data_IF_699598466059
#
_entry.id   IF_699598466059
#
_cell.length_a   1.000
_cell.length_b   1.000
_cell.length_c   1.000
_cell.angle_alpha   90.00
_cell.angle_beta   90.00
_cell.angle_gamma   90.00
#
_symmetry.space_group_name_H-M   'P 1'
#
loop_
_entity.id
_entity.type
_entity.pdbx_description
1 polymer ?
#
# COMPACT_ATOMS: atom_id res chain seq x y z
N UNK A 1 23.71 4.79 4.62
CA UNK A 1 22.90 3.19 4.41
C UNK A 1 21.70 3.31 4.67
N UNK A 2 21.02 4.38 5.11
CA UNK A 2 19.20 3.68 5.63
C UNK A 2 18.35 4.16 4.09
N UNK A 3 19.17 5.27 3.14
CA UNK A 3 18.04 5.72 1.90
C UNK A 3 18.23 4.68 0.99
N UNK A 4 19.24 3.55 0.86
CA UNK A 4 19.60 2.18 0.25
C UNK A 4 18.31 1.46 0.35
N UNK A 5 18.67 1.41 0.94
CA UNK A 5 17.44 0.29 1.96
C UNK A 5 16.35 0.90 2.10
N UNK A 6 15.58 1.93 2.31
CA UNK A 6 14.73 2.54 1.87
C UNK A 6 14.04 2.65 0.54
N UNK A 7 15.10 2.96 -0.19
CA UNK A 7 14.80 2.67 -1.81
C UNK A 7 14.49 1.67 -2.28
N UNK A 8 15.28 0.20 -1.65
CA UNK A 8 14.99 -0.90 -2.06
C UNK A 8 13.86 -1.79 -1.95
N UNK A 9 13.39 -1.31 -0.27
CA UNK A 9 11.94 -1.42 0.15
C UNK A 9 11.15 -1.17 -0.88
N UNK A 10 10.71 0.83 -1.03
CA UNK A 10 9.56 1.06 -2.25
C UNK A 10 9.55 0.07 -3.70
N UNK A 11 11.27 0.50 -3.73
CA UNK A 11 11.25 -0.42 -5.18
C UNK A 11 10.37 -1.99 -5.20
N UNK A 12 10.76 -2.71 -4.17
CA UNK A 12 10.33 -3.91 -4.20
C UNK A 12 8.94 -3.99 -4.12
N UNK A 13 8.50 -3.10 -2.80
CA UNK A 13 6.74 -3.27 -3.15
C UNK A 13 5.86 -2.89 -4.33
N UNK A 14 6.72 -1.99 -4.93
CA UNK A 14 5.79 -1.54 -6.44
C UNK A 14 6.19 -2.19 -7.05
N UNK A 15 7.28 -2.97 -7.20
CA UNK A 15 7.40 -4.07 -8.29
C UNK A 15 6.71 -5.83 -8.09
N UNK A 16 6.20 -5.82 -6.74
CA UNK A 16 5.06 -7.02 -6.34
C UNK A 16 3.37 -6.41 -6.80
N UNK A 17 3.53 -5.16 -6.19
CA UNK A 17 1.50 -4.45 -6.61
C UNK A 17 1.79 -4.67 -8.24
N UNK A 18 2.85 -4.12 -9.10
CA UNK A 18 2.44 -3.89 -10.39
C UNK A 18 2.31 -5.40 -11.08
N UNK A 19 3.14 -6.70 -10.28
CA UNK A 19 2.95 -7.71 -10.69
C UNK A 19 1.37 -8.52 -10.65
N UNK A 20 1.02 -7.98 -9.48
CA UNK A 20 -0.53 -8.41 -8.86
C UNK A 20 -1.53 -7.57 -10.09
N UNK A 21 -1.52 -6.02 -9.82
CA UNK A 21 -2.12 -5.47 -10.89
C UNK A 21 -1.92 -5.99 -12.20
N UNK A 22 -0.88 -5.98 -13.16
CA UNK A 22 -0.66 -6.54 -14.09
C UNK A 22 -1.84 -8.49 -14.46
N UNK A 23 -1.79 -9.08 -13.39
CA UNK A 23 -2.61 -10.12 -13.38
C UNK A 23 -3.50 -10.10 -13.57
N UNK A 24 -4.33 -8.83 -13.46
CA UNK A 24 -5.79 -8.58 -12.73
C UNK A 24 -6.09 -7.34 -14.57
N UNK A 25 -5.41 -7.26 -15.12
CA UNK A 25 -5.30 -6.52 -16.35
C UNK A 25 -5.06 -4.97 -15.71
N UNK A 26 -4.85 -4.50 -14.55
CA UNK A 26 -4.62 -2.98 -14.17
C UNK A 26 -3.56 -2.58 -14.79
N UNK A 27 -2.83 -2.51 -15.64
CA UNK A 27 -1.33 -2.43 -16.60
C UNK A 27 -1.02 -0.55 -16.11
N UNK A 28 -1.93 0.35 -15.99
CA UNK A 28 -1.80 1.54 -15.76
C UNK A 28 -1.39 2.13 -14.10
N UNK A 29 -2.66 0.92 -13.42
CA UNK A 29 -2.40 1.50 -12.12
C UNK A 29 -1.13 0.50 -11.89
N UNK A 30 -1.13 -0.72 -12.15
CA UNK A 30 0.55 -0.91 -11.82
C UNK A 30 1.78 -0.25 -11.95
N UNK A 31 1.50 0.17 -13.17
CA UNK A 31 2.72 1.28 -13.84
C UNK A 31 3.15 2.36 -13.07
N UNK A 32 1.93 2.94 -12.20
CA UNK A 32 1.80 4.38 -11.76
C UNK A 32 1.87 3.95 -10.41
N UNK A 33 1.64 3.08 -9.58
CA UNK A 33 2.00 2.31 -8.11
C UNK A 33 2.66 2.98 -7.48
N UNK A 34 2.34 3.83 -6.38
CA UNK A 34 2.92 4.52 -5.65
C UNK A 34 4.12 5.39 -6.20
N UNK A 35 4.06 5.49 -7.28
CA UNK A 35 5.23 6.71 -7.95
C UNK A 35 5.76 7.65 -6.77
N UNK A 36 4.23 8.36 -6.10
CA UNK A 36 4.58 9.99 -5.03
C UNK A 36 5.66 9.35 -4.11
N UNK A 37 6.19 8.43 -3.74
CA UNK A 37 7.54 7.65 -2.64
C UNK A 37 8.52 8.30 -3.03
N UNK A 38 8.74 8.44 -4.69
CA UNK A 38 10.08 8.83 -5.26
C UNK A 38 9.99 10.56 -4.79
N UNK A 39 9.29 11.13 -4.75
CA UNK A 39 9.36 12.66 -4.83
C UNK A 39 10.09 13.10 -3.38
N UNK A 40 10.71 13.83 -3.42
CA UNK A 40 11.61 14.64 -2.46
C UNK A 40 10.82 14.69 -1.28
N UNK A 41 9.56 14.88 -1.06
CA UNK A 41 8.70 15.08 0.01
C UNK A 41 8.34 13.83 0.79
N UNK A 42 8.20 12.84 0.13
CA UNK A 42 8.20 11.54 0.75
C UNK A 42 9.14 10.62 1.23
N UNK A 43 10.00 10.75 -0.04
CA UNK A 43 11.34 9.69 -0.16
C UNK A 43 12.38 10.47 1.03
N UNK A 44 12.55 12.01 1.46
CA UNK A 44 13.13 12.44 2.47
C UNK A 44 12.87 11.80 3.50
N UNK A 45 11.37 11.69 3.87
CA UNK A 45 10.80 12.06 5.51
C UNK A 45 11.35 10.02 5.30
N UNK A 46 10.91 9.07 4.42
CA UNK A 46 11.10 8.29 4.53
C UNK A 46 12.45 7.28 4.84
N UNK A 47 13.46 7.97 4.10
CA UNK A 47 14.74 7.82 4.12
C UNK A 47 15.47 8.55 6.11
N UNK A 48 14.30 9.40 6.29
CA UNK A 48 14.40 10.09 7.88
C UNK A 48 14.57 9.13 8.71
N UNK A 49 13.28 8.88 9.09
CA UNK A 49 12.36 7.26 9.45
C UNK A 49 12.54 6.05 9.50
N UNK A 50 13.49 5.49 8.45
CA UNK A 50 13.43 4.06 7.90
C UNK A 50 13.90 3.17 8.92
N UNK A 51 13.40 2.40 9.87
CA UNK A 51 13.96 1.25 10.61
C UNK A 51 13.62 -0.03 10.19
N UNK A 52 13.51 -0.55 8.76
CA UNK A 52 13.35 -1.70 8.34
C UNK A 52 12.40 -2.59 8.92
N UNK A 53 12.04 -2.15 9.87
CA UNK A 53 10.98 -3.02 11.03
C UNK A 53 9.35 -2.55 10.56
N UNK A 54 8.94 -0.94 10.25
CA UNK A 54 7.53 -0.63 10.66
C UNK A 54 7.68 0.93 9.06
N UNK A 55 6.43 1.31 9.15
CA UNK A 55 6.32 1.92 7.94
C UNK A 55 7.13 3.47 8.30
N UNK A 56 7.91 4.19 7.92
CA UNK A 56 8.37 5.59 8.41
C UNK A 56 7.46 6.26 8.38
N UNK A 57 6.09 6.33 7.82
CA UNK A 57 5.24 7.63 8.22
C UNK A 57 4.83 7.52 9.53
N UNK A 58 4.51 5.96 10.34
CA UNK A 58 4.31 6.23 11.75
C UNK A 58 5.43 6.88 12.82
N UNK A 59 6.40 6.31 12.28
CA UNK A 59 7.82 6.72 13.49
C UNK A 59 7.33 8.31 13.36
N UNK A 60 6.83 9.18 12.21
CA UNK A 60 6.94 10.54 11.89
C UNK A 60 5.68 10.85 12.70
N UNK A 61 4.52 10.38 12.51
CA UNK A 61 3.19 10.65 13.54
C UNK A 61 3.71 10.50 14.93
N UNK A 62 4.63 9.65 15.56
CA UNK A 62 5.04 9.10 17.12
C UNK A 62 6.02 10.41 17.32
N UNK A 63 6.71 10.98 16.66
CA UNK A 63 7.24 11.90 16.88
C UNK A 63 6.59 13.23 16.63
N UNK A 64 5.59 13.59 15.75
CA UNK A 64 5.34 15.20 15.37
C UNK A 64 3.96 14.93 15.39
N UNK A 65 3.13 13.89 16.18
CA UNK A 65 1.71 14.09 15.73
C UNK A 65 1.09 13.59 14.17
N UNK A 66 1.47 13.72 13.16
CA UNK A 66 1.13 13.65 12.15
C UNK A 66 2.31 12.89 10.92
N UNK A 67 1.86 12.96 9.89
CA UNK A 67 3.15 12.21 9.36
C UNK A 67 3.06 13.61 7.93
N UNK A 68 3.50 14.28 8.00
CA UNK A 68 3.56 15.00 6.06
C UNK A 68 3.76 14.15 4.79
N UNK A 69 4.65 12.90 5.03
CA UNK A 69 4.98 12.28 3.86
C UNK A 69 3.83 11.59 3.61
N UNK A 70 2.64 10.84 4.67
CA UNK A 70 1.30 10.40 4.31
C UNK A 70 0.49 11.24 3.51
N UNK A 71 0.27 12.33 4.51
CA UNK A 71 -0.42 12.89 3.97
C UNK A 71 -0.22 13.60 2.58
N UNK A 72 0.91 13.57 2.12
CA UNK A 72 1.01 13.75 0.36
C UNK A 72 1.20 13.08 -0.30
N UNK A 73 0.99 11.51 0.18
CA UNK A 73 1.22 10.20 -0.41
C UNK A 73 -0.73 10.40 -0.67
N UNK A 74 -1.13 10.21 0.76
CA UNK A 74 -2.79 9.93 0.54
C UNK A 74 -3.44 10.69 -0.54
N UNK A 75 -3.32 11.64 -0.67
CA UNK A 75 -3.84 12.82 -1.68
C UNK A 75 -3.21 12.92 -3.18
N UNK A 76 -2.11 11.83 -3.49
CA UNK A 76 -1.61 11.49 -4.89
C UNK A 76 -2.24 10.19 -5.85
N UNK A 77 -2.13 9.27 -4.00
CA UNK A 77 -2.72 7.43 -4.43
C UNK A 77 -4.39 7.71 -4.35
N UNK A 78 -4.85 7.19 -5.55
CA UNK A 78 -6.34 6.64 -5.45
C UNK A 78 -6.46 5.43 -4.85
N UNK A 79 -5.75 4.73 -4.74
CA UNK A 79 -6.06 3.32 -3.78
C UNK A 79 -5.94 3.63 -2.47
N UNK A 80 -5.85 4.33 -1.83
CA UNK A 80 -6.03 4.97 -0.35
C UNK A 80 -7.42 5.35 -0.50
N UNK A 81 -8.35 4.90 0.64
CA UNK A 81 -9.88 5.03 0.80
C UNK A 81 -9.81 6.31 1.25
N UNK A 82 -8.38 7.23 2.32
CA UNK A 82 -8.82 8.26 2.29
C UNK A 82 -8.84 9.20 1.58
N UNK A 83 -7.90 9.29 0.12
CA UNK A 83 -8.22 9.62 -0.86
C UNK A 83 -9.89 10.13 -1.60
N UNK A 84 -10.70 9.30 -0.83
CA UNK A 84 -12.12 9.62 -1.02
C UNK A 84 -12.91 10.29 0.19
N UNK A 85 -12.19 10.95 1.03
CA UNK A 85 -13.22 10.76 2.11
C UNK A 85 -13.29 12.27 2.01
N UNK A 86 -14.70 13.15 2.92
CA UNK A 86 -14.56 14.57 2.62
C UNK A 86 -15.17 15.21 3.95
N UNK A 87 -15.20 16.51 3.91
CA UNK A 87 -16.24 16.59 5.06
C UNK A 87 -17.69 16.79 5.41
N UNK A 88 -18.74 16.28 5.47
CA UNK A 88 -20.01 16.17 5.83
C UNK A 88 -20.47 17.86 6.09
N UNK A 89 -21.29 18.61 5.02
CA UNK A 89 -21.63 19.62 5.38
C UNK A 89 -23.09 19.83 6.04
N UNK A 90 -23.49 18.40 6.07
CA UNK A 90 -25.45 18.31 7.00
C UNK A 90 -24.20 17.83 8.49
N UNK A 91 -23.21 17.15 8.88
CA UNK A 91 -22.73 17.10 10.31
C UNK A 91 -24.05 17.75 11.06
N UNK A 92 -24.38 18.64 11.62
CA UNK A 92 -24.85 18.94 12.39
C UNK A 92 -26.53 18.59 12.43
N UNK A 93 -26.95 18.15 11.12
CA UNK A 93 -28.48 16.97 11.35
C UNK A 93 -28.09 15.42 11.45
N UNK A 94 -26.68 14.82 11.03
CA UNK A 94 -26.93 13.62 10.51
C UNK A 94 -26.10 12.87 11.74
N UNK A 95 -25.48 13.73 12.68
CA UNK A 95 -24.00 13.40 13.82
C UNK A 95 -23.02 13.31 13.12
N UNK A 96 -22.57 12.68 11.60
CA UNK A 96 -21.46 12.09 10.70
C UNK A 96 -20.92 13.91 10.41
N UNK A 97 -19.57 13.66 10.98
CA UNK A 97 -18.07 14.64 11.19
C UNK A 97 -17.88 14.35 8.97
N UNK A 98 -17.59 13.00 9.17
CA UNK A 98 -17.14 13.21 7.52
C UNK A 98 -17.88 12.19 6.62
N UNK A 99 -18.16 12.57 5.34
CA UNK A 99 -18.38 11.77 4.72
C UNK A 99 -17.40 11.00 3.32
N UNK A 100 -17.98 10.24 2.17
CA UNK A 100 -17.10 9.52 1.48
C UNK A 100 -17.60 9.35 0.25
N UNK A 101 -16.72 9.41 -1.27
CA UNK A 101 -17.36 8.72 -2.46
C UNK A 101 -17.19 7.77 -2.77
N UNK A 102 -18.00 7.27 -2.92
CA UNK A 102 -17.65 5.35 -3.44
C UNK A 102 -16.27 5.20 -4.34
N UNK A 103 -15.29 4.46 -3.85
CA UNK A 103 -14.23 4.34 -4.33
C UNK A 103 -14.43 3.63 -5.93
N UNK A 104 -13.74 3.64 -6.62
CA UNK A 104 -14.14 2.83 -7.93
C UNK A 104 -13.83 1.71 -8.10
N UNK A 105 -13.75 0.61 -8.31
CA UNK A 105 -13.17 -0.87 -8.21
C UNK A 105 -12.12 -1.14 -8.62
N UNK A 106 -11.36 -0.47 -9.41
CA UNK A 106 -10.34 -0.67 -10.47
C UNK A 106 -9.56 -0.17 -9.09
N UNK A 107 -9.45 0.50 -7.92
CA UNK A 107 -8.41 0.99 -6.94
C UNK A 107 -8.93 0.56 -6.13
N UNK A 108 -10.02 -0.20 -5.72
CA UNK A 108 -10.19 -1.33 -4.25
C UNK A 108 -9.37 -2.43 -5.17
N UNK A 109 -9.12 -2.72 -5.92
CA UNK A 109 -8.26 -3.95 -6.13
C UNK A 109 -7.17 -3.87 -6.38
N UNK A 110 -6.49 -2.61 -6.97
CA UNK A 110 -5.42 -1.95 -6.78
C UNK A 110 -4.67 -2.14 -5.25
N UNK A 111 -5.73 -1.70 -4.14
CA UNK A 111 -5.48 -1.21 -3.00
C UNK A 111 -5.07 -2.83 -2.21
N UNK A 112 -6.31 -4.01 -2.66
CA UNK A 112 -6.22 -5.09 -2.21
C UNK A 112 -4.83 -5.58 -2.46
N UNK A 113 -4.32 -5.59 -3.84
CA UNK A 113 -3.51 -6.19 -4.71
C UNK A 113 -1.99 -5.91 -3.41
N UNK A 114 -2.00 -4.37 -3.03
CA UNK A 114 -0.65 -4.48 -1.92
C UNK A 114 -0.87 -4.86 -0.82
N UNK A 115 -2.16 -4.81 -0.52
CA UNK A 115 -2.08 -5.36 0.78
C UNK A 115 -1.76 -7.26 1.03
N UNK A 116 -2.44 -7.47 -0.06
CA UNK A 116 -1.64 -9.42 -0.27
C UNK A 116 -0.25 -9.25 -0.60
N UNK A 117 0.27 -8.25 -1.07
CA UNK A 117 1.72 -8.89 -0.92
C UNK A 117 2.41 -8.72 -0.01
N UNK A 118 1.91 -7.59 1.11
CA UNK A 118 2.54 -7.78 2.62
C UNK A 118 1.88 -8.89 3.56
N UNK A 119 0.75 -9.31 3.40
CA UNK A 119 0.59 -10.66 3.79
C UNK A 119 1.22 -11.53 3.37
N UNK A 120 1.53 -12.07 1.78
CA UNK A 120 2.32 -13.00 1.27
C UNK A 120 3.60 -12.84 2.07
N UNK A 121 3.98 -11.92 1.88
CA UNK A 121 5.87 -11.51 2.11
C UNK A 121 6.38 -11.82 3.79
N UNK A 122 4.87 -11.71 4.50
CA UNK A 122 5.06 -11.54 5.95
C UNK A 122 4.54 -13.56 6.78
N UNK A 123 3.37 -14.06 5.93
CA UNK A 123 4.19 -15.46 6.00
C UNK A 123 5.02 -16.71 5.46
N UNK A 124 5.69 -15.89 4.18
CA UNK A 124 7.01 -16.28 3.61
C UNK A 124 7.56 -16.80 4.72
N UNK A 125 8.14 -14.96 5.55
CA UNK A 125 9.05 -15.06 6.56
C UNK A 125 8.59 -15.87 7.31
N UNK A 126 7.02 -15.97 8.05
CA UNK A 126 7.25 -17.00 8.85
C UNK A 126 7.19 -18.12 8.47
N UNK A 127 6.71 -18.83 7.62
CA UNK A 127 6.93 -20.21 7.01
C UNK A 127 8.47 -20.64 6.76
N UNK A 128 9.74 -19.14 6.19
CA UNK A 128 10.60 -20.04 6.24
C UNK A 128 11.64 -20.11 7.74
N UNK A 129 11.29 -18.90 9.16
CA UNK A 129 11.44 -19.40 10.12
C UNK A 129 10.62 -20.39 10.36
N UNK A 130 10.04 -20.93 10.39
CA UNK A 130 9.77 -22.49 10.56
C UNK A 130 10.22 -23.88 10.39
N UNK A 131 10.85 -23.42 9.58
CA UNK A 131 11.28 -24.55 8.39
C UNK A 131 9.99 -25.51 7.23
N UNK A 132 9.30 -24.79 7.20
CA UNK A 132 7.49 -25.19 6.47
C UNK A 132 7.96 -25.86 4.97
N UNK A 133 8.95 -24.83 4.50
CA UNK A 133 9.00 -24.77 3.36
C UNK A 133 10.32 -25.58 2.62
N UNK A 134 10.11 -27.07 2.60
CA UNK A 134 10.23 -28.17 1.65
C UNK A 134 9.87 -28.36 0.19
N UNK A 135 10.18 -27.91 -0.65
CA UNK A 135 9.84 -27.58 -1.99
C UNK A 135 8.56 -28.32 -2.52
N UNK A 136 7.87 -28.12 -2.42
CA UNK A 136 6.93 -28.31 -4.14
C UNK A 136 6.21 -26.77 -4.17
N UNK A 137 6.50 -25.85 -5.25
CA UNK A 137 5.45 -25.59 -6.28
C UNK A 137 3.82 -25.51 -5.78
N UNK A 138 2.69 -25.04 -5.02
CA UNK A 138 1.54 -24.77 -5.01
C UNK A 138 1.33 -24.35 -6.51
N UNK A 139 1.05 -25.00 -7.97
CA UNK A 139 0.23 -24.70 -8.78
C UNK A 139 -1.24 -23.69 -8.02
N UNK A 140 -1.53 -22.49 -8.94
CA UNK A 140 -2.83 -21.90 -8.23
C UNK A 140 -3.56 -22.89 -9.20
N UNK A 141 -4.64 -23.48 -8.16
CA UNK A 141 -6.16 -24.22 -9.32
C UNK A 141 -6.97 -23.09 -10.14
N UNK A 142 -7.20 -23.07 -10.90
CA UNK A 142 -8.20 -22.89 -11.88
C UNK A 142 -9.21 -22.50 -11.06
N UNK A 143 -9.50 -21.20 -10.40
CA UNK A 143 -10.86 -20.93 -10.81
C UNK A 143 -11.46 -20.67 -12.13
N UNK A 144 -11.93 -21.74 -12.89
CA UNK A 144 -13.37 -21.83 -13.41
C UNK A 144 -14.12 -21.18 -13.04
N UNK A 145 -15.37 -20.59 -13.98
CA UNK A 145 -16.63 -20.49 -13.85
C UNK A 145 -17.83 -20.63 -12.50
N UNK A 146 -18.09 -19.09 -11.99
CA UNK A 146 -19.21 -18.95 -11.68
C UNK A 146 -19.87 -17.82 -12.69
N UNK A 147 -21.00 -18.14 -13.42
CA UNK A 147 -21.87 -17.45 -14.37
C UNK A 147 -22.49 -16.25 -13.11
#
# INVERSE_FOLDING_TARGET
>A
MKAIRHFQTITKHKIYVMRECFRVGLYRQGLLHDLSKYSWTEFRIGCRYYQGTRSPNNAEREEKGYSSAWLHHKGRNKHHYEYWIDYNVNAGKDGRILTGMKMPVRYVVESHSAILDGFVSKFREIFQQCGLFGAKQCEPDSYDSLD
#
